data_IF_956636423010
#
_entry.id   IF_956636423010
#
_cell.length_a   1.000
_cell.length_b   1.000
_cell.length_c   1.000
_cell.angle_alpha   90.00
_cell.angle_beta   90.00
_cell.angle_gamma   90.00
#
_symmetry.space_group_name_H-M   'P 1'
#
loop_
_entity.id
_entity.type
_entity.pdbx_description
1 polymer ?
#
# COMPACT_ATOMS: atom_id res chain seq x y z
N UNK A 1 16.65 35.96 -9.84
CA UNK A 1 15.77 36.85 -8.75
C UNK A 1 14.97 35.74 -8.66
N UNK A 2 14.59 35.68 -7.05
CA UNK A 2 13.49 35.03 -6.52
C UNK A 2 12.43 36.10 -6.65
N UNK A 3 11.20 35.14 -7.69
CA UNK A 3 10.17 35.87 -7.96
C UNK A 3 9.03 35.47 -5.91
N UNK A 4 9.37 36.13 -4.92
CA UNK A 4 8.24 35.83 -3.43
C UNK A 4 7.00 35.73 -4.07
N UNK A 5 6.68 34.37 -3.60
CA UNK A 5 5.23 33.84 -4.21
C UNK A 5 4.19 34.44 -2.93
N UNK A 6 3.17 35.62 -3.52
CA UNK A 6 2.38 35.67 -1.93
C UNK A 6 1.89 35.04 -1.95
N UNK A 7 1.22 35.53 0.04
CA UNK A 7 0.32 34.98 0.75
C UNK A 7 -1.09 33.99 -0.07
N UNK A 8 -1.37 35.42 -1.05
CA UNK A 8 -3.04 35.05 -2.05
C UNK A 8 -2.93 33.58 -2.88
N UNK A 9 -1.57 33.63 -3.18
CA UNK A 9 -0.99 32.61 -4.33
C UNK A 9 -0.97 31.55 -3.42
N UNK A 10 -0.48 31.34 -2.74
CA UNK A 10 -0.17 29.75 -1.73
C UNK A 10 -1.55 29.13 -1.04
N UNK A 11 -2.69 30.20 -0.82
CA UNK A 11 -4.12 30.09 -0.29
C UNK A 11 -4.82 29.59 -1.48
N UNK A 12 -4.80 30.45 -3.03
CA UNK A 12 -5.33 29.65 -3.66
C UNK A 12 -4.86 28.21 -4.10
N UNK A 13 -4.03 27.90 -4.10
CA UNK A 13 -2.85 27.20 -4.57
C UNK A 13 -3.61 25.92 -3.47
N UNK A 14 -3.70 26.07 -2.16
CA UNK A 14 -4.04 25.50 -1.28
C UNK A 14 -5.31 24.54 -1.79
N UNK A 15 -6.21 25.90 -1.92
CA UNK A 15 -7.70 25.65 -2.11
C UNK A 15 -8.27 24.86 -3.50
N UNK A 16 -7.31 25.33 -4.31
CA UNK A 16 -7.69 23.99 -5.46
C UNK A 16 -6.48 22.74 -5.70
N UNK A 17 -5.76 22.63 -5.37
CA UNK A 17 -5.02 21.42 -5.35
C UNK A 17 -5.38 20.20 -5.17
N UNK A 18 -5.83 19.81 -6.49
CA UNK A 18 -6.13 18.14 -6.60
C UNK A 18 -5.73 17.22 -5.90
N UNK A 19 -4.14 17.33 -5.81
CA UNK A 19 -3.19 16.55 -5.28
C UNK A 19 -3.40 16.65 -3.40
N UNK A 20 -3.04 17.70 -3.06
CA UNK A 20 -3.97 17.88 -1.67
C UNK A 20 -4.98 17.36 -1.19
N UNK A 21 -5.73 17.77 -1.76
CA UNK A 21 -7.50 17.01 -1.93
C UNK A 21 -7.11 15.86 -1.90
N UNK A 22 -6.74 14.93 -2.73
CA UNK A 22 -6.81 13.49 -3.07
C UNK A 22 -5.92 13.05 -1.66
N UNK A 23 -4.66 13.70 -1.67
CA UNK A 23 -4.47 12.93 0.41
C UNK A 23 -4.73 13.12 1.33
N UNK A 24 -6.08 14.51 1.66
CA UNK A 24 -6.57 14.66 2.41
C UNK A 24 -7.39 13.18 2.22
N UNK A 25 -8.20 13.06 1.29
CA UNK A 25 -9.30 12.60 1.03
C UNK A 25 -8.52 10.47 1.36
N UNK A 26 -7.36 10.26 0.81
CA UNK A 26 -7.01 8.91 1.47
C UNK A 26 -6.72 9.03 2.64
N UNK A 27 -6.47 9.87 3.40
CA UNK A 27 -6.18 9.56 4.85
C UNK A 27 -7.02 9.72 5.19
N UNK A 28 -8.05 10.22 5.33
CA UNK A 28 -9.38 10.00 5.76
C UNK A 28 -10.27 8.81 5.91
N UNK A 29 -9.93 8.46 4.54
CA UNK A 29 -10.77 7.03 4.27
C UNK A 29 -9.47 5.85 5.16
N UNK A 30 -8.34 6.20 5.00
CA UNK A 30 -6.85 5.43 5.68
C UNK A 30 -7.57 5.02 7.22
N UNK A 31 -7.92 5.53 7.89
CA UNK A 31 -8.40 6.26 9.30
C UNK A 31 -9.66 5.55 9.72
N UNK A 32 -10.45 5.58 8.67
CA UNK A 32 -12.26 5.00 8.53
C UNK A 32 -11.85 3.30 8.20
N UNK A 33 -11.24 2.89 7.63
CA UNK A 33 -10.76 1.55 7.48
C UNK A 33 -9.70 1.05 8.63
N UNK A 34 -9.21 2.02 8.93
CA UNK A 34 -7.94 1.28 10.12
C UNK A 34 -8.80 0.85 11.51
N UNK A 35 -10.03 1.92 11.35
CA UNK A 35 -10.49 2.09 12.94
C UNK A 35 -11.80 0.39 12.53
N UNK A 36 -12.20 0.19 11.48
CA UNK A 36 -12.96 -0.76 10.76
C UNK A 36 -12.22 -1.97 11.29
N UNK A 37 -11.41 -2.01 10.62
CA UNK A 37 -10.15 -3.29 10.53
C UNK A 37 -9.60 -3.43 12.02
N UNK A 38 -9.33 -2.87 13.17
CA UNK A 38 -8.48 -2.52 14.35
C UNK A 38 -9.03 -3.98 14.74
N UNK A 39 -10.95 -4.50 15.22
CA UNK A 39 -10.56 -5.64 15.38
C UNK A 39 -9.85 -7.23 14.90
N UNK A 40 -9.63 -7.24 13.48
CA UNK A 40 -8.94 -7.37 13.34
C UNK A 40 -7.54 -7.56 13.40
N UNK A 41 -6.57 -6.74 14.15
CA UNK A 41 -5.42 -6.60 14.11
C UNK A 41 -5.00 -5.78 13.01
N UNK A 42 -5.74 -5.54 11.91
CA UNK A 42 -5.42 -5.38 10.48
C UNK A 42 -5.20 -3.64 10.20
N UNK A 43 -4.09 -2.87 9.23
CA UNK A 43 -4.25 -1.58 8.69
C UNK A 43 -4.84 -1.78 7.35
N UNK A 44 -5.59 -0.58 6.93
CA UNK A 44 -6.04 -0.66 5.38
C UNK A 44 -4.76 -0.94 4.51
N UNK A 45 -3.82 -0.65 4.84
CA UNK A 45 -2.20 -1.12 3.85
C UNK A 45 -2.37 -2.54 4.13
N UNK A 46 -2.32 -3.30 5.24
CA UNK A 46 -2.06 -4.48 4.91
C UNK A 46 -3.64 -4.97 4.49
N UNK A 47 -4.91 -4.93 4.56
CA UNK A 47 -6.10 -5.22 4.14
C UNK A 47 -5.78 -4.92 2.26
N UNK A 48 -5.16 -3.57 2.11
CA UNK A 48 -5.49 -3.55 0.36
C UNK A 48 -4.30 -4.67 0.21
N UNK A 49 -3.19 -5.31 0.83
CA UNK A 49 -2.40 -5.96 0.17
C UNK A 49 -2.67 -7.09 0.40
N UNK A 50 -3.64 -7.90 1.06
CA UNK A 50 -4.52 -9.47 1.04
C UNK A 50 -5.60 -8.99 -0.39
N UNK A 51 -5.79 -8.18 -0.49
CA UNK A 51 -6.89 -8.13 -1.63
C UNK A 51 -6.18 -7.86 -2.76
N UNK A 52 -4.47 -7.37 -2.57
CA UNK A 52 -3.58 -7.20 -4.06
C UNK A 52 -3.49 -8.81 -4.37
N UNK A 53 -3.22 -9.72 -3.22
CA UNK A 53 -2.68 -11.06 -3.44
C UNK A 53 -3.98 -12.09 -3.43
N UNK A 54 -5.44 -11.95 -3.28
CA UNK A 54 -6.28 -12.47 -3.84
C UNK A 54 -6.49 -12.34 -5.28
N UNK A 55 -6.19 -13.37 -5.32
CA UNK A 55 -5.64 -14.09 -6.92
C UNK A 55 -5.24 -15.65 -7.53
N UNK A 56 -5.73 -15.89 -8.28
CA UNK A 56 -5.49 -17.56 -8.50
C UNK A 56 -4.00 -18.74 -8.57
N UNK A 57 -3.08 -17.19 -8.87
CA UNK A 57 -1.65 -17.41 -9.22
C UNK A 57 -0.76 -16.51 -8.32
N UNK A 58 0.15 -17.16 -7.74
CA UNK A 58 1.30 -15.98 -6.77
C UNK A 58 1.75 -14.84 -7.54
N UNK A 59 1.50 -13.65 -7.20
CA UNK A 59 2.27 -12.29 -7.57
C UNK A 59 3.75 -11.93 -7.99
N UNK A 60 3.89 -11.24 -8.78
CA UNK A 60 5.28 -11.04 -8.45
C UNK A 60 5.64 -10.46 -7.77
N UNK A 61 6.32 -9.67 -7.02
CA UNK A 61 6.53 -8.58 -5.84
C UNK A 61 6.53 -7.16 -6.68
N UNK A 62 7.01 -7.21 -7.89
CA UNK A 62 7.45 -5.91 -8.86
C UNK A 62 5.59 -5.57 -9.38
N UNK A 63 4.88 -6.44 -9.31
CA UNK A 63 3.38 -6.00 -9.79
C UNK A 63 2.83 -5.39 -8.96
N UNK A 64 2.62 -6.22 -7.56
CA UNK A 64 2.60 -5.70 -6.25
C UNK A 64 2.52 -4.40 -5.93
N UNK A 65 3.46 -4.10 -5.82
CA UNK A 65 4.50 -2.86 -5.25
C UNK A 65 3.91 -1.48 -6.92
N UNK A 66 4.20 -2.12 -8.17
CA UNK A 66 3.05 -1.10 -8.77
C UNK A 66 1.22 -1.37 -8.61
N UNK A 67 0.84 -2.01 -8.25
CA UNK A 67 -0.70 -1.90 -8.19
C UNK A 67 -0.96 -1.11 -6.88
N UNK A 68 -0.32 -1.59 -5.44
CA UNK A 68 -0.64 -0.47 -4.64
C UNK A 68 -0.07 1.04 -4.55
N UNK A 69 0.63 1.55 -5.79
CA UNK A 69 1.59 2.35 -5.65
C UNK A 69 2.36 2.50 -4.33
N UNK A 70 3.39 1.35 -4.05
CA UNK A 70 4.66 1.13 -2.51
C UNK A 70 5.29 0.83 -3.28
N UNK A 71 6.79 1.37 -2.85
CA UNK A 71 7.86 1.03 -3.17
C UNK A 71 8.42 -0.19 -2.24
N UNK A 72 9.46 -0.96 -2.57
CA UNK A 72 10.23 -1.74 -2.50
C UNK A 72 9.89 -2.16 -1.04
N UNK A 73 10.46 -1.02 0.13
CA UNK A 73 10.90 -1.16 1.64
C UNK A 73 9.45 -1.59 2.67
N UNK A 74 8.56 -0.64 1.74
CA UNK A 74 7.08 -0.78 2.54
C UNK A 74 6.45 -1.79 2.51
N UNK A 75 6.88 -2.54 0.91
CA UNK A 75 5.86 -3.61 0.31
C UNK A 75 6.70 -4.92 1.54
N UNK A 76 7.90 -4.69 1.60
CA UNK A 76 8.56 -5.77 2.63
C UNK A 76 8.48 -5.51 4.11
N UNK A 77 8.12 -4.64 4.70
CA UNK A 77 7.99 -4.60 5.80
C UNK A 77 6.25 -4.92 6.32
N UNK A 78 5.88 -4.82 5.57
CA UNK A 78 4.06 -5.15 5.20
C UNK A 78 4.02 -6.91 5.12
N UNK A 79 4.61 -7.40 4.05
CA UNK A 79 4.57 -8.46 4.00
C UNK A 79 5.40 -9.46 5.20
N UNK A 80 6.13 -8.71 5.74
CA UNK A 80 6.61 -9.39 6.92
C UNK A 80 5.94 -9.19 8.28
N UNK A 81 4.86 -8.38 8.46
CA UNK A 81 3.90 -8.93 9.21
C UNK A 81 2.99 -9.84 8.54
N UNK A 82 2.48 -9.56 7.67
CA UNK A 82 1.30 -10.72 7.37
C UNK A 82 2.08 -12.05 7.32
N UNK A 83 3.29 -12.54 6.72
CA UNK A 83 3.38 -13.89 6.76
C UNK A 83 3.72 -14.31 8.31
N UNK A 84 4.54 -13.76 9.42
CA UNK A 84 4.19 -13.82 10.67
C UNK A 84 3.37 -14.16 11.18
N UNK A 85 1.82 -13.55 10.44
CA UNK A 85 0.34 -13.63 10.82
C UNK A 85 -0.16 -14.61 10.78
N UNK A 86 0.30 -15.71 9.32
CA UNK A 86 0.17 -16.71 8.88
C UNK A 86 -0.49 -16.58 7.68
N UNK A 87 -1.25 -15.00 7.21
CA UNK A 87 -1.70 -14.68 5.95
C UNK A 87 -1.36 -14.60 4.90
N UNK A 88 0.23 -14.53 4.32
CA UNK A 88 0.76 -14.23 3.50
C UNK A 88 1.79 -15.39 3.12
N UNK A 89 2.50 -15.52 2.15
CA UNK A 89 3.46 -16.56 1.82
C UNK A 89 4.03 -15.62 0.78
N UNK A 90 5.59 -16.27 1.30
CA UNK A 90 6.89 -15.27 -0.15
C UNK A 90 8.06 -16.79 -0.62
N UNK A 91 6.97 -16.95 -1.97
CA UNK A 91 8.69 -17.92 -2.41
C UNK A 91 9.56 -17.23 -3.50
N UNK A 92 10.76 -17.93 -3.50
CA UNK A 92 11.71 -17.45 -4.54
C UNK A 92 10.77 -17.68 -5.96
N UNK A 93 11.03 -16.79 -6.82
CA UNK A 93 10.65 -17.42 -8.21
C UNK A 93 11.30 -18.23 -8.75
N UNK A 94 10.18 -19.29 -9.50
CA UNK A 94 11.01 -20.60 -9.79
C UNK A 94 12.03 -20.20 -11.18
N UNK A 95 11.42 -19.18 -11.60
CA UNK A 95 12.26 -18.62 -13.30
C UNK A 95 13.06 -17.27 -13.03
N UNK A 96 13.05 -16.62 -11.43
CA UNK A 96 14.35 -16.07 -11.69
C UNK A 96 14.51 -16.58 -9.92
N UNK A 97 16.04 -16.88 -9.31
CA UNK A 97 16.60 -16.58 -7.96
C UNK A 97 16.44 -15.81 -7.23
N UNK A 98 16.23 -14.33 -7.66
CA UNK A 98 16.35 -12.49 -6.99
C UNK A 98 14.86 -12.40 -7.06
N UNK A 99 14.01 -13.38 -7.92
CA UNK A 99 12.52 -12.67 -8.09
C UNK A 99 11.77 -13.35 -6.62
N UNK A 100 10.72 -12.90 -6.47
CA UNK A 100 9.90 -13.08 -5.21
C UNK A 100 8.37 -13.35 -5.67
N UNK A 101 7.65 -13.80 -5.58
CA UNK A 101 6.38 -14.45 -5.64
C UNK A 101 5.36 -14.61 -4.17
N UNK A 102 4.56 -13.79 -4.31
CA UNK A 102 3.86 -13.43 -3.35
C UNK A 102 2.22 -14.33 -3.25
N UNK A 103 1.74 -14.88 -2.29
CA UNK A 103 0.49 -15.77 -2.34
C UNK A 103 -0.08 -15.17 -1.23
N UNK A 104 -1.30 -15.09 -0.63
CA UNK A 104 -2.28 -15.66 0.26
C UNK A 104 -1.90 -17.03 0.79
N UNK A 105 -2.00 -17.30 1.97
CA UNK A 105 -2.01 -18.71 2.92
C UNK A 105 -3.13 -19.02 2.66
N UNK A 106 -3.44 -20.29 1.94
CA UNK A 106 -4.39 -21.43 2.64
C UNK A 106 -4.71 -21.22 3.62
N UNK A 107 -5.51 -21.30 4.05
CA UNK A 107 -6.40 -21.56 5.31
C UNK A 107 -6.58 -22.82 4.81
N UNK A 108 -6.52 -24.04 5.77
CA UNK A 108 -6.83 -25.56 5.21
C UNK A 108 -8.34 -25.15 5.31
#
# INVERSE_FOLDING_TARGET
>A
MSTAVSFATTAHIRDACLCLHAQRAARALGRRFDDALRPLGLTSGQFSLLMALNRPEPAAMSAVARLLAMDRTTLTAALKVLERRGLATVAVDPEDRRGRRLSLTCLY
#
